data_IF_232110962376
#
_entry.id   IF_232110962376
#
_cell.length_a   1.000
_cell.length_b   1.000
_cell.length_c   1.000
_cell.angle_alpha   90.00
_cell.angle_beta   90.00
_cell.angle_gamma   90.00
#
_symmetry.space_group_name_H-M   'P 1'
#
loop_
_entity.id
_entity.type
_entity.pdbx_description
1 polymer ?
#
# COMPACT_ATOMS: atom_id res chain seq x y z
N UNK A 1 -33.37 -24.83 15.36
CA UNK A 1 -32.35 -24.96 14.41
C UNK A 1 -32.93 -23.67 13.52
N UNK A 2 -33.10 -22.76 13.64
CA UNK A 2 -34.08 -21.41 13.47
C UNK A 2 -33.11 -20.82 12.01
N UNK A 3 -33.70 -20.65 10.94
CA UNK A 3 -33.30 -19.71 9.82
C UNK A 3 -33.17 -18.40 10.29
N UNK A 4 -32.31 -17.52 10.02
CA UNK A 4 -32.43 -16.47 10.51
C UNK A 4 -32.45 -15.39 9.27
N UNK A 5 -33.48 -15.46 8.94
CA UNK A 5 -34.12 -13.96 7.92
C UNK A 5 -33.16 -12.95 8.09
N UNK A 6 -31.99 -12.97 6.70
CA UNK A 6 -31.55 -11.99 6.46
C UNK A 6 -32.52 -11.33 5.29
N UNK A 7 -32.11 -9.78 5.48
CA UNK A 7 -32.80 -9.06 4.57
C UNK A 7 -33.92 -7.82 5.19
N UNK A 8 -34.15 -7.14 5.00
CA UNK A 8 -33.63 -6.13 4.41
C UNK A 8 -33.20 -4.80 4.95
N UNK A 9 -32.48 -3.85 4.61
CA UNK A 9 -31.73 -2.85 4.67
C UNK A 9 -32.71 -1.48 3.58
N UNK A 10 -33.44 -0.56 4.73
CA UNK A 10 -34.18 0.18 3.96
C UNK A 10 -33.14 0.58 2.57
N UNK A 11 -34.07 1.14 1.67
CA UNK A 11 -33.45 1.71 0.30
C UNK A 11 -32.92 2.88 0.08
N UNK A 12 -31.23 2.78 0.06
CA UNK A 12 -30.14 3.47 0.37
C UNK A 12 -29.33 3.70 1.71
N UNK A 13 -29.71 1.89 2.49
CA UNK A 13 -28.66 1.75 3.61
C UNK A 13 -28.24 0.60 3.21
N UNK A 14 -26.64 0.20 3.54
CA UNK A 14 -26.40 -1.10 3.29
C UNK A 14 -25.97 -1.80 4.94
N UNK A 15 -26.46 -2.88 5.05
CA UNK A 15 -26.28 -4.07 6.27
C UNK A 15 -24.68 -4.12 6.39
N UNK A 16 -24.08 -3.36 7.32
CA UNK A 16 -22.62 -3.09 7.83
C UNK A 16 -22.57 -3.91 9.30
N UNK A 17 -21.57 -4.87 9.24
CA UNK A 17 -20.94 -5.81 10.24
C UNK A 17 -20.25 -4.34 11.46
N UNK A 18 -20.70 -4.75 12.73
CA UNK A 18 -20.30 -3.76 13.78
C UNK A 18 -20.31 -4.77 14.75
N UNK A 19 -18.84 -5.06 14.55
CA UNK A 19 -18.67 -6.80 15.67
C UNK A 19 -19.11 -7.57 15.52
N UNK A 20 -20.32 -7.86 16.57
CA UNK A 20 -21.25 -9.07 16.68
C UNK A 20 -23.02 -8.57 16.27
N UNK A 21 -22.71 -7.82 16.19
CA UNK A 21 -24.15 -6.90 15.31
C UNK A 21 -24.03 -6.46 14.10
N UNK A 22 -24.86 -6.92 12.89
CA UNK A 22 -25.19 -6.12 11.77
C UNK A 22 -26.10 -5.01 11.97
N UNK A 23 -25.97 -3.92 11.33
CA UNK A 23 -26.48 -2.42 11.88
C UNK A 23 -27.16 -2.00 10.25
N UNK A 24 -27.92 -1.74 9.47
CA UNK A 24 -28.42 -0.98 8.89
C UNK A 24 -27.52 0.47 8.42
N UNK A 25 -26.92 0.57 7.92
CA UNK A 25 -25.76 1.89 7.88
C UNK A 25 -26.23 2.72 6.28
N UNK A 26 -26.33 4.28 6.49
CA UNK A 26 -26.83 4.95 5.30
C UNK A 26 -25.64 5.03 4.58
N UNK A 27 -25.72 4.60 2.71
CA UNK A 27 -24.97 4.83 2.21
C UNK A 27 -24.82 5.90 1.68
N UNK A 28 -23.62 6.58 1.77
CA UNK A 28 -22.89 8.18 1.75
C UNK A 28 -22.85 7.19 -0.22
N UNK A 29 -23.78 7.99 -0.93
CA UNK A 29 -23.25 8.14 -2.89
C UNK A 29 -22.10 8.74 -3.01
N UNK A 30 -20.85 8.49 -2.78
CA UNK A 30 -19.74 9.33 -3.43
C UNK A 30 -19.51 8.84 -4.87
N UNK A 31 -19.38 9.56 -6.02
CA UNK A 31 -19.01 9.72 -7.19
C UNK A 31 -17.60 9.56 -7.51
N UNK A 32 -17.08 8.52 -7.99
CA UNK A 32 -15.84 8.50 -7.94
C UNK A 32 -15.32 8.00 -9.29
N UNK A 33 -14.55 8.40 -10.17
CA UNK A 33 -13.86 8.23 -11.53
C UNK A 33 -12.47 7.35 -11.48
N UNK A 34 -13.59 6.42 -11.49
CA UNK A 34 -12.14 4.66 -11.61
C UNK A 34 -11.18 4.97 -13.02
N UNK A 35 -10.13 5.99 -12.67
CA UNK A 35 -9.12 5.65 -14.11
C UNK A 35 -8.45 4.39 -13.90
N UNK A 36 -8.75 3.03 -14.20
CA UNK A 36 -8.06 1.92 -14.99
C UNK A 36 -6.93 2.15 -15.55
N UNK A 37 -5.59 2.76 -15.17
CA UNK A 37 -4.68 2.68 -16.71
C UNK A 37 -3.48 1.22 -15.61
N UNK A 38 -4.46 0.07 -16.11
CA UNK A 38 -3.59 -1.00 -16.64
C UNK A 38 -2.15 -0.17 -17.67
N UNK A 39 -1.29 -0.33 -16.73
CA UNK A 39 0.05 -0.20 -18.18
C UNK A 39 0.15 -1.40 -18.31
N UNK A 40 -0.46 -1.78 -19.68
CA UNK A 40 -0.10 -2.36 -20.87
C UNK A 40 0.48 -1.94 -21.40
N UNK A 41 1.81 -2.61 -22.04
CA UNK A 41 2.74 -2.62 -23.14
C UNK A 41 2.15 -1.94 -24.39
N UNK A 42 3.08 -0.85 -25.03
CA UNK A 42 2.54 -0.65 -26.55
C UNK A 42 2.12 -1.68 -27.59
N UNK A 43 1.00 -1.28 -27.72
CA UNK A 43 0.66 -1.67 -29.42
C UNK A 43 0.11 -0.50 -30.32
N UNK A 44 0.13 0.30 -31.20
CA UNK A 44 -0.39 1.18 -32.23
C UNK A 44 -1.42 0.81 -33.20
N UNK A 45 -2.92 1.24 -32.44
CA UNK A 45 -3.74 1.22 -33.17
C UNK A 45 -4.65 1.99 -32.83
N UNK A 46 -5.45 3.28 -33.59
CA UNK A 46 -6.25 3.96 -33.82
C UNK A 46 -7.11 3.72 -33.72
N UNK A 47 -8.47 3.85 -32.52
CA UNK A 47 -9.36 3.48 -32.72
C UNK A 47 -10.26 4.14 -32.23
N UNK A 48 -11.01 5.39 -32.61
CA UNK A 48 -11.85 6.42 -32.26
C UNK A 48 -12.99 6.13 -31.77
N UNK A 49 -13.15 5.17 -30.70
CA UNK A 49 -14.71 4.79 -30.06
C UNK A 49 -15.45 5.82 -29.04
N UNK A 50 -16.41 6.34 -29.87
CA UNK A 50 -17.71 7.25 -28.94
C UNK A 50 -18.13 6.22 -27.87
N UNK A 51 -17.71 5.94 -27.05
CA UNK A 51 -18.46 5.32 -25.62
C UNK A 51 -19.43 6.20 -24.28
N UNK A 52 -20.52 5.74 -25.00
CA UNK A 52 -21.54 6.32 -24.53
C UNK A 52 -21.40 5.97 -22.74
N UNK A 53 -20.47 6.81 -21.87
CA UNK A 53 -20.02 5.82 -20.58
C UNK A 53 -21.39 6.02 -19.45
N UNK A 54 -22.55 4.85 -19.55
CA UNK A 54 -23.54 5.30 -18.85
C UNK A 54 -22.55 5.39 -17.13
N UNK A 55 -22.27 6.48 -16.40
CA UNK A 55 -21.62 6.58 -14.97
C UNK A 55 -22.33 5.66 -14.17
N UNK A 56 -22.19 4.31 -13.88
CA UNK A 56 -22.33 3.74 -12.49
C UNK A 56 -22.07 3.58 -11.11
N UNK A 57 -23.04 4.50 -10.89
CA UNK A 57 -22.49 5.08 -9.72
C UNK A 57 -21.97 3.78 -8.56
N UNK A 58 -20.62 4.11 -8.24
CA UNK A 58 -20.01 3.07 -7.77
C UNK A 58 -20.81 3.32 -6.04
N UNK A 59 -21.49 2.12 -5.35
CA UNK A 59 -22.08 2.49 -3.98
C UNK A 59 -20.98 1.41 -3.46
N UNK A 60 -20.16 2.25 -2.66
CA UNK A 60 -19.38 1.47 -1.45
C UNK A 60 -20.02 0.83 -0.20
N UNK A 61 -20.06 -0.20 0.67
CA UNK A 61 -20.36 -0.23 2.13
C UNK A 61 -20.18 0.62 3.11
N UNK A 62 -18.73 0.56 3.10
CA UNK A 62 -17.48 1.53 4.24
C UNK A 62 -16.97 2.22 3.08
N UNK A 63 -16.59 3.28 4.30
CA UNK A 63 -15.67 4.40 3.27
C UNK A 63 -14.21 4.61 4.81
N UNK A 64 -13.55 4.51 4.40
CA UNK A 64 -12.12 4.60 5.32
C UNK A 64 -11.83 6.11 4.76
N UNK A 65 -10.38 6.39 5.51
CA UNK A 65 -9.93 7.66 6.22
C UNK A 65 -8.76 7.70 4.75
N UNK A 66 -8.19 8.46 4.73
CA UNK A 66 -6.60 8.83 4.08
C UNK A 66 -5.83 7.86 4.47
N UNK A 67 -4.94 7.05 3.81
CA UNK A 67 -3.59 6.30 4.01
C UNK A 67 -4.27 5.06 4.83
N UNK A 68 -5.49 4.60 4.52
CA UNK A 68 -6.26 3.40 4.78
C UNK A 68 -6.34 2.04 4.06
N UNK A 69 -6.41 1.34 4.48
CA UNK A 69 -6.65 0.07 3.01
C UNK A 69 -7.84 -0.07 3.00
N UNK A 70 -8.28 0.01 1.50
CA UNK A 70 -9.34 -0.16 0.59
C UNK A 70 -9.12 -1.18 -1.12
N UNK A 71 -8.51 -2.14 -0.53
CA UNK A 71 -8.27 -3.43 -0.72
C UNK A 71 -9.24 -4.45 -1.58
N UNK A 72 -10.61 -4.01 -0.40
CA UNK A 72 -12.03 -4.38 -1.07
C UNK A 72 -12.89 -3.94 -1.68
N UNK A 73 -13.85 -4.04 -2.82
CA UNK A 73 -14.25 -3.78 -3.88
C UNK A 73 -15.31 -2.78 -3.06
N UNK A 74 -16.04 -3.60 -1.49
CA UNK A 74 -16.96 -2.67 -1.02
C UNK A 74 -16.25 -1.39 -0.23
N UNK A 75 -14.91 -1.04 -0.10
CA UNK A 75 -14.38 -0.04 0.61
C UNK A 75 -13.86 1.21 -0.13
N UNK A 76 -14.66 2.23 0.36
CA UNK A 76 -14.04 3.24 -0.38
C UNK A 76 -13.49 4.70 0.51
N UNK A 77 -13.16 5.69 -0.15
CA UNK A 77 -12.33 6.32 0.34
C UNK A 77 -13.52 7.66 1.18
N UNK A 78 -13.43 8.01 2.18
CA UNK A 78 -13.87 8.80 2.99
C UNK A 78 -13.89 10.40 2.39
N UNK A 79 -13.23 10.46 1.91
CA UNK A 79 -12.60 12.00 1.32
C UNK A 79 -12.99 11.65 -0.22
N UNK A 80 -13.53 12.73 -0.55
CA UNK A 80 -14.73 12.54 -2.13
C UNK A 80 -13.39 13.29 -3.30
N UNK A 81 -12.02 13.57 -2.78
CA UNK A 81 -11.20 13.76 -3.12
C UNK A 81 -9.85 12.41 -3.69
N UNK A 82 -9.93 12.13 -2.63
CA UNK A 82 -8.96 10.69 -2.30
C UNK A 82 -9.66 9.49 -3.10
N UNK A 83 -8.27 8.86 -3.68
CA UNK A 83 -8.37 7.92 -4.66
C UNK A 83 -8.03 6.25 -4.02
N UNK A 84 -8.76 5.55 -4.19
CA UNK A 84 -8.52 4.13 -3.75
C UNK A 84 -6.80 3.75 -5.17
N UNK A 85 -5.90 4.38 -4.62
CA UNK A 85 -4.54 3.35 -5.75
C UNK A 85 -4.39 2.25 -5.04
N UNK A 86 -4.46 0.92 -6.11
CA UNK A 86 -3.71 -0.14 -6.39
C UNK A 86 -2.50 -0.27 -6.34
N UNK A 87 -1.53 -0.74 -5.33
CA UNK A 87 -0.61 -1.15 -4.46
C UNK A 87 0.43 -2.76 -5.72
N UNK A 88 -0.31 -3.49 -5.33
CA UNK A 88 -0.41 -4.84 -5.78
C UNK A 88 -1.53 -5.28 -6.05
N UNK A 89 -1.80 -6.68 -6.95
CA UNK A 89 -2.66 -7.42 -6.95
C UNK A 89 -3.44 -7.77 -5.23
N UNK A 90 -2.90 -7.66 -4.31
CA UNK A 90 -3.70 -7.92 -2.85
C UNK A 90 -3.45 -6.69 -2.36
N UNK A 91 -3.38 -5.70 -2.33
CA UNK A 91 -3.23 -3.96 -1.25
C UNK A 91 -3.62 -2.78 -2.42
N UNK A 92 -4.13 -1.92 -1.97
CA UNK A 92 -5.11 -1.48 -2.38
C UNK A 92 -5.13 -0.01 -0.89
N UNK A 93 -4.77 1.75 -1.53
CA UNK A 93 -4.68 1.99 -0.11
C UNK A 93 -5.69 3.57 -0.82
N UNK A 94 -5.86 3.99 0.36
CA UNK A 94 -7.01 5.65 -0.37
C UNK A 94 -5.56 6.60 -0.16
N UNK A 95 -5.45 6.78 -1.15
CA UNK A 95 -4.80 8.71 -1.46
C UNK A 95 -5.01 9.74 -1.46
N UNK A 96 -5.00 10.71 -0.77
CA UNK A 96 -5.43 12.40 -0.79
C UNK A 96 -5.09 12.55 -2.44
N UNK A 97 -5.80 13.92 -2.73
CA UNK A 97 -5.87 14.14 -3.98
C UNK A 97 -4.36 14.87 -4.47
N UNK A 98 -4.07 15.45 -3.02
CA UNK A 98 -2.37 15.92 -3.58
C UNK A 98 -1.59 15.12 -1.69
N UNK A 99 -0.39 15.19 -2.41
CA UNK A 99 0.76 14.02 -1.23
C UNK A 99 1.19 14.81 -0.60
N UNK A 100 1.76 14.22 0.46
CA UNK A 100 2.94 15.26 0.97
C UNK A 100 3.85 15.67 0.35
N UNK A 101 4.69 16.71 0.15
CA UNK A 101 6.27 17.18 0.11
C UNK A 101 6.69 15.60 0.82
N UNK A 102 7.65 15.54 -0.67
CA UNK A 102 8.72 13.99 -0.36
C UNK A 102 8.11 12.65 -0.59
N UNK A 103 6.55 13.01 -0.20
CA UNK A 103 5.92 11.44 -0.10
C UNK A 103 6.28 10.75 -1.27
N UNK A 104 5.78 9.47 -0.96
CA UNK A 104 6.25 8.55 -2.15
C UNK A 104 4.68 8.25 -2.58
N UNK A 105 5.29 8.59 -3.96
CA UNK A 105 4.63 8.77 -5.17
C UNK A 105 4.32 7.61 -6.28
N UNK A 106 4.83 6.62 -6.06
CA UNK A 106 4.64 5.24 -6.86
C UNK A 106 5.86 4.48 -6.44
N UNK A 107 5.79 2.98 -6.91
CA UNK A 107 7.60 2.12 -6.63
C UNK A 107 7.36 1.34 -8.05
N UNK A 108 8.62 0.76 -8.08
CA UNK A 108 8.56 -0.28 -9.52
C UNK A 108 9.94 -1.04 -9.01
N UNK A 109 9.57 -2.07 -8.00
CA UNK A 109 10.74 -2.59 -7.01
C UNK A 109 10.61 -4.39 -7.85
N UNK A 110 9.57 -4.08 -9.12
CA UNK A 110 9.47 -5.60 -9.39
C UNK A 110 8.50 -6.72 -8.95
N UNK A 111 8.38 -6.42 -7.92
CA UNK A 111 6.60 -6.98 -7.43
C UNK A 111 5.37 -5.94 -7.34
N UNK A 112 5.82 -4.70 -7.30
CA UNK A 112 5.30 -3.58 -7.29
C UNK A 112 5.31 -2.72 -7.94
N UNK A 113 4.03 -2.65 -9.34
CA UNK A 113 4.22 -1.42 -10.06
C UNK A 113 3.26 -0.44 -10.08
N UNK A 114 3.00 0.34 -9.44
CA UNK A 114 2.04 2.03 -9.42
C UNK A 114 2.81 3.05 -9.53
N UNK A 115 2.17 3.89 -9.93
CA UNK A 115 1.79 5.43 -9.84
C UNK A 115 0.99 6.13 -9.61
N UNK A 116 1.22 7.16 -8.63
CA UNK A 116 0.27 7.96 -8.25
C UNK A 116 0.66 9.37 -8.38
N UNK A 117 0.89 9.95 -9.39
CA UNK A 117 1.27 11.56 -9.85
C UNK A 117 0.52 12.67 -9.07
N UNK A 118 0.23 12.68 -7.86
CA UNK A 118 -0.73 13.92 -7.39
C UNK A 118 0.42 14.21 -6.09
N UNK A 119 1.41 15.20 -6.87
CA UNK A 119 2.49 15.48 -5.76
C UNK A 119 2.14 16.91 -5.73
N UNK A 120 2.49 17.83 -4.76
CA UNK A 120 2.23 18.88 -4.42
C UNK A 120 2.58 20.13 -5.74
N UNK A 121 2.27 21.65 -5.23
CA UNK A 121 2.39 22.05 -6.64
C UNK A 121 3.96 22.30 -6.78
N UNK A 122 4.46 22.34 -7.61
CA UNK A 122 5.71 22.95 -7.78
C UNK A 122 6.92 21.28 -7.54
N UNK A 123 6.38 20.70 -7.51
CA UNK A 123 6.85 19.27 -7.27
C UNK A 123 6.56 18.18 -8.45
N UNK A 124 6.70 17.25 -8.66
CA UNK A 124 6.55 16.16 -10.04
C UNK A 124 7.22 14.73 -8.61
N UNK A 125 6.34 13.52 -9.47
CA UNK A 125 6.91 12.27 -9.25
C UNK A 125 7.81 11.72 -9.76
N UNK A 126 9.40 11.90 -9.12
CA UNK A 126 10.43 11.06 -9.86
C UNK A 126 10.86 10.07 -9.09
N UNK A 127 11.88 9.67 -10.03
CA UNK A 127 12.25 7.85 -9.49
C UNK A 127 13.73 8.25 -8.58
N UNK A 128 13.44 7.37 -7.33
CA UNK A 128 14.31 7.23 -6.40
C UNK A 128 14.43 6.04 -5.75
N UNK A 129 15.84 5.26 -6.91
CA UNK A 129 15.77 4.01 -6.79
C UNK A 129 14.36 3.21 -7.30
N UNK A 130 14.17 2.15 -5.94
CA UNK A 130 12.82 1.59 -6.66
C UNK A 130 11.30 2.02 -6.44
N UNK A 131 11.71 2.90 -5.20
CA UNK A 131 10.16 4.07 -5.20
C UNK A 131 10.47 5.14 -6.25
N UNK A 132 9.26 6.06 -6.09
CA UNK A 132 9.20 7.37 -6.73
C UNK A 132 8.80 8.29 -5.39
N UNK A 133 9.13 9.21 -5.53
CA UNK A 133 8.96 10.26 -4.85
C UNK A 133 8.62 11.46 -5.20
N UNK A 134 7.76 12.50 -4.88
CA UNK A 134 7.61 13.98 -4.73
C UNK A 134 8.79 14.94 -4.64
N UNK A 135 9.34 15.18 -5.99
CA UNK A 135 11.09 16.31 -5.65
C UNK A 135 10.54 17.32 -6.09
N UNK A 136 10.78 18.63 -5.62
CA UNK A 136 11.07 19.85 -6.24
C UNK A 136 11.67 19.84 -7.79
N UNK A 137 11.04 20.16 -8.67
CA UNK A 137 11.18 20.99 -9.85
C UNK A 137 12.63 21.51 -9.80
N UNK A 138 14.07 20.43 -10.26
CA UNK A 138 15.39 21.09 -9.98
C UNK A 138 15.69 22.43 -11.60
N UNK A 139 15.38 23.41 -11.72
CA UNK A 139 15.50 23.96 -12.74
C UNK A 139 16.68 24.06 -12.77
N UNK A 140 16.89 22.57 -13.54
CA UNK A 140 18.11 22.16 -14.44
C UNK A 140 18.16 23.14 -16.08
N UNK A 141 18.88 23.76 -16.20
CA UNK A 141 18.87 24.37 -17.44
C UNK A 141 19.42 23.10 -18.32
N UNK A 142 18.69 22.30 -19.00
CA UNK A 142 19.32 21.73 -20.32
C UNK A 142 20.28 22.44 -20.89
N UNK A 143 21.49 22.35 -20.75
CA UNK A 143 22.13 21.92 -21.53
C UNK A 143 22.00 20.90 -22.37
N UNK A 144 21.81 20.72 -23.31
CA UNK A 144 21.34 20.00 -24.46
C UNK A 144 22.73 19.84 -25.65
N UNK A 145 23.26 18.46 -25.01
CA UNK A 145 24.61 17.87 -25.74
C UNK A 145 23.68 16.57 -26.39
N UNK A 146 23.30 16.84 -27.34
CA UNK A 146 22.82 15.45 -28.29
C UNK A 146 23.87 15.16 -28.56
N UNK A 147 24.62 13.99 -27.82
CA UNK A 147 25.49 12.82 -27.95
C UNK A 147 24.63 11.67 -28.66
N UNK A 148 24.82 11.46 -29.93
CA UNK A 148 24.39 9.90 -30.49
C UNK A 148 25.35 9.14 -30.12
N UNK A 149 24.88 8.12 -29.61
CA UNK A 149 25.17 6.96 -29.22
C UNK A 149 24.61 5.46 -29.97
N UNK A 150 24.78 4.83 -30.96
CA UNK A 150 24.49 3.97 -31.43
C UNK A 150 26.26 3.10 -30.97
N UNK A 151 25.58 2.31 -30.47
CA UNK A 151 25.81 0.82 -30.51
C UNK A 151 26.04 -0.17 -29.85
N UNK A 152 25.14 -1.39 -30.65
CA UNK A 152 25.16 -2.89 -29.97
C UNK A 152 26.21 -3.09 -28.80
N UNK A 153 25.72 -3.81 -27.93
CA UNK A 153 26.69 -4.73 -26.94
C UNK A 153 25.54 -5.65 -26.36
N UNK A 154 25.81 -7.44 -26.37
CA UNK A 154 25.47 -8.14 -26.09
C UNK A 154 24.98 -8.24 -24.36
N UNK A 155 23.79 -8.72 -24.20
CA UNK A 155 23.93 -9.19 -22.71
C UNK A 155 24.33 -9.96 -22.24
N UNK A 156 25.41 -10.03 -21.92
CA UNK A 156 26.23 -10.65 -20.90
C UNK A 156 25.67 -10.67 -19.85
N UNK A 157 24.81 -11.99 -19.48
CA UNK A 157 24.72 -12.59 -18.03
C UNK A 157 25.78 -12.45 -16.99
N UNK A 158 25.30 -10.94 -16.55
CA UNK A 158 26.06 -10.63 -15.42
C UNK A 158 26.08 -11.34 -14.51
N UNK A 159 27.08 -11.98 -14.01
CA UNK A 159 26.56 -12.49 -12.26
C UNK A 159 26.63 -11.80 -11.34
N UNK A 160 25.39 -12.06 -10.80
CA UNK A 160 24.69 -10.95 -9.80
C UNK A 160 25.89 -11.39 -9.28
N UNK A 161 26.63 -10.56 -8.24
CA UNK A 161 27.61 -10.23 -7.34
C UNK A 161 26.44 -10.11 -6.28
N UNK A 162 25.94 -10.81 -5.44
CA UNK A 162 24.93 -11.35 -4.60
C UNK A 162 25.38 -9.89 -3.74
N UNK A 163 24.80 -8.95 -3.81
CA UNK A 163 24.76 -7.59 -3.63
C UNK A 163 23.97 -7.79 -2.11
N UNK A 164 24.58 -8.09 -0.93
CA UNK A 164 23.83 -7.66 0.11
C UNK A 164 22.82 -6.76 0.47
N UNK A 165 21.67 -6.84 0.03
CA UNK A 165 20.78 -6.00 0.23
C UNK A 165 20.26 -5.38 1.71
N UNK A 166 20.05 -4.51 2.35
CA UNK A 166 20.10 -4.23 4.10
C UNK A 166 18.08 -3.42 4.13
N UNK A 167 17.76 -3.72 4.84
CA UNK A 167 16.66 -3.05 5.59
C UNK A 167 16.17 -2.22 6.36
N UNK A 168 16.05 -1.18 6.19
CA UNK A 168 15.47 -0.28 7.68
C UNK A 168 14.93 -1.17 8.54
N UNK A 169 14.60 -0.35 9.96
CA UNK A 169 13.61 -1.00 10.83
C UNK A 169 12.30 -0.42 9.78
N UNK A 170 11.48 -1.65 10.57
CA UNK A 170 9.70 -1.85 9.95
C UNK A 170 10.26 -1.88 8.53
N UNK A 171 11.23 -1.91 7.42
CA UNK A 171 10.90 -2.09 6.01
C UNK A 171 11.01 -3.77 6.05
N UNK A 172 10.33 -4.29 4.76
CA UNK A 172 10.91 -5.97 4.78
C UNK A 172 12.05 -6.19 4.54
N UNK A 173 11.74 -7.89 4.71
CA UNK A 173 12.89 -8.47 5.04
C UNK A 173 12.73 -10.27 4.23
N UNK A 174 11.36 -10.28 4.01
CA UNK A 174 10.79 -11.41 3.74
C UNK A 174 12.12 -12.26 2.48
N UNK A 175 13.24 -11.40 1.67
CA UNK A 175 13.82 -11.87 0.61
C UNK A 175 15.21 -12.66 1.23
N UNK A 176 15.68 -14.00 1.03
CA UNK A 176 16.69 -14.31 2.28
C UNK A 176 18.06 -13.44 1.71
N UNK A 177 18.39 -12.74 0.55
CA UNK A 177 19.61 -11.76 0.75
C UNK A 177 19.25 -10.36 1.55
N UNK A 178 18.43 -10.44 1.51
CA UNK A 178 17.91 -8.88 2.97
C UNK A 178 18.05 -9.28 4.53
N UNK A 179 19.28 -8.34 4.91
CA UNK A 179 19.32 -8.43 6.17
C UNK A 179 19.03 -7.06 7.09
N UNK A 180 18.47 -6.81 8.27
CA UNK A 180 18.02 -5.47 9.09
C UNK A 180 19.49 -4.67 8.98
N UNK A 181 19.54 -3.38 8.10
CA UNK A 181 20.48 -2.66 8.35
C UNK A 181 21.15 -2.12 9.56
N UNK A 182 19.87 -2.17 10.93
CA UNK A 182 20.54 -1.68 12.03
C UNK A 182 20.78 -3.33 12.85
N UNK A 183 22.14 -3.39 12.99
CA UNK A 183 22.75 -4.68 13.50
C UNK A 183 21.96 -5.74 14.45
N UNK A 184 21.42 -4.71 16.14
CA UNK A 184 20.50 -4.66 17.00
C UNK A 184 19.13 -4.98 16.53
N UNK A 185 18.92 -5.24 15.28
CA UNK A 185 17.42 -5.57 15.14
C UNK A 185 17.12 -6.32 13.98
N UNK A 186 16.23 -7.40 14.33
CA UNK A 186 15.97 -8.97 14.26
C UNK A 186 15.07 -8.83 13.02
N UNK A 187 15.04 -9.51 11.95
CA UNK A 187 14.12 -9.84 11.18
C UNK A 187 12.99 -11.01 11.36
N UNK A 188 11.96 -10.56 11.83
CA UNK A 188 10.61 -11.52 12.22
C UNK A 188 10.22 -11.96 11.31
N UNK A 189 9.83 -13.48 11.20
CA UNK A 189 8.79 -13.67 10.29
C UNK A 189 7.26 -13.86 10.83
N UNK A 190 6.55 -12.84 10.46
CA UNK A 190 5.08 -12.39 9.99
C UNK A 190 4.21 -13.57 10.03
N UNK A 191 4.35 -14.17 8.45
CA UNK A 191 3.88 -15.23 7.95
C UNK A 191 4.77 -16.08 7.14
N UNK A 192 3.89 -16.88 6.21
CA UNK A 192 5.25 -17.72 5.42
C UNK A 192 5.24 -16.68 3.85
N UNK A 193 4.81 -15.58 4.00
CA UNK A 193 4.97 -14.85 2.72
C UNK A 193 5.75 -13.54 3.52
N UNK A 194 5.79 -12.88 4.39
CA UNK A 194 5.95 -12.01 5.18
C UNK A 194 7.25 -11.94 6.48
N UNK A 195 8.41 -10.98 5.65
CA UNK A 195 8.95 -10.75 7.19
C UNK A 195 9.50 -9.17 7.44
N UNK A 196 9.34 -8.68 8.68
CA UNK A 196 9.94 -7.26 8.63
C UNK A 196 11.32 -7.42 9.86
N UNK A 197 12.18 -6.26 9.28
CA UNK A 197 13.00 -5.62 10.53
C UNK A 197 12.17 -5.23 11.85
N UNK A 198 12.52 -5.42 13.08
CA UNK A 198 11.71 -5.15 14.39
C UNK A 198 13.46 -4.52 15.34
N UNK A 199 12.79 -3.41 15.37
CA UNK A 199 14.01 -2.92 16.66
C UNK A 199 14.43 -3.51 17.67
N UNK A 200 15.49 -3.55 18.27
CA UNK A 200 15.90 -4.52 19.76
C UNK A 200 14.94 -3.87 20.69
N UNK A 201 14.30 -3.32 20.20
CA UNK A 201 13.32 -2.17 21.49
C UNK A 201 12.20 -1.95 20.79
N UNK A 202 11.32 -2.50 21.13
CA UNK A 202 9.78 -1.72 20.50
C UNK A 202 9.61 -0.67 21.28
N UNK A 203 8.43 0.20 20.76
CA UNK A 203 7.59 1.22 21.43
C UNK A 203 6.54 1.44 21.91
N UNK A 204 6.00 2.02 23.04
CA UNK A 204 5.30 1.66 23.82
C UNK A 204 4.37 1.15 23.44
N UNK A 205 3.38 0.20 23.60
CA UNK A 205 1.78 0.17 22.97
C UNK A 205 1.76 -0.57 21.38
N UNK A 206 3.38 -0.95 21.05
CA UNK A 206 3.37 -1.61 19.81
C UNK A 206 2.79 -2.46 19.65
N UNK A 207 2.87 -2.68 18.41
CA UNK A 207 2.39 -4.44 17.90
C UNK A 207 3.78 -5.58 18.75
N UNK A 208 3.72 -5.89 19.21
CA UNK A 208 4.72 -7.32 19.61
C UNK A 208 4.44 -9.18 19.37
N UNK A 209 2.93 -8.80 18.91
CA UNK A 209 2.60 -9.89 18.12
C UNK A 209 1.31 -10.27 17.61
N UNK A 210 1.23 -11.70 17.16
CA UNK A 210 -0.53 -11.39 16.23
C UNK A 210 -0.33 -12.85 15.94
N UNK A 211 -1.83 -13.63 16.47
CA UNK A 211 -1.99 -14.96 16.34
C UNK A 211 -3.55 -14.80 15.72
N UNK A 212 -3.84 -15.02 14.27
CA UNK A 212 -5.05 -15.19 13.89
C UNK A 212 -4.61 -16.59 13.00
N UNK A 213 -5.53 -17.00 11.77
CA UNK A 213 -5.33 -18.00 11.50
C UNK A 213 -4.55 -17.77 10.58
N UNK A 214 -3.75 -16.85 9.74
CA UNK A 214 -2.93 -16.76 8.29
C UNK A 214 -1.08 -16.32 9.26
N UNK A 215 -1.75 -15.69 10.66
CA UNK A 215 -0.11 -15.14 10.89
C UNK A 215 0.01 -15.53 12.59
N UNK A 216 0.98 -15.72 12.77
CA UNK A 216 1.66 -16.40 13.98
C UNK A 216 2.88 -16.15 13.76
N UNK A 217 2.86 -14.84 15.05
CA UNK A 217 3.94 -14.47 15.26
C UNK A 217 4.40 -13.72 16.87
N UNK A 218 5.71 -13.78 17.27
CA UNK A 218 5.69 -13.17 18.40
C UNK A 218 7.16 -12.42 18.77
N UNK A 219 7.13 -11.15 19.11
CA UNK A 219 8.39 -10.45 19.11
C UNK A 219 8.05 -9.83 20.54
N UNK A 220 8.98 -10.28 22.00
CA UNK A 220 8.75 -10.56 23.16
C UNK A 220 9.88 -9.16 23.47
N UNK A 221 9.99 -7.88 22.78
CA UNK A 221 11.07 -6.70 22.97
C UNK A 221 10.94 -5.55 23.36
N UNK A 222 9.35 -5.55 24.52
CA UNK A 222 8.49 -4.26 24.50
C UNK A 222 9.54 -3.44 25.84
N UNK A 223 9.50 -2.40 25.74
CA UNK A 223 10.02 -1.40 26.60
C UNK A 223 10.04 -1.78 28.17
N UNK A 224 11.36 -1.14 29.05
CA UNK A 224 11.56 -1.78 30.02
C UNK A 224 10.16 -1.40 31.10
N UNK A 225 9.34 -2.16 32.04
CA UNK A 225 8.37 -2.29 32.34
C UNK A 225 7.24 -2.79 31.98
N UNK A 226 7.77 -2.98 30.47
CA UNK A 226 5.86 -3.70 29.75
C UNK A 226 6.63 -4.98 29.58
N UNK A 227 5.10 -5.54 28.87
CA UNK A 227 5.45 -6.59 28.59
C UNK A 227 4.40 -6.83 27.35
N UNK A 228 4.86 -7.77 26.37
CA UNK A 228 4.02 -8.31 25.35
C UNK A 228 2.74 -9.06 25.75
N UNK A 229 1.18 -8.74 26.04
CA UNK A 229 0.15 -9.34 26.63
C UNK A 229 -0.81 -9.27 25.31
N UNK A 230 -1.46 -10.68 24.77
CA UNK A 230 -2.48 -10.79 24.27
C UNK A 230 -3.86 -9.54 24.12
N UNK A 231 -4.47 -9.35 23.60
CA UNK A 231 -6.05 -9.22 23.49
C UNK A 231 -6.54 -9.61 22.15
N UNK A 232 -7.28 -10.10 22.32
CA UNK A 232 -7.95 -11.13 20.92
C UNK A 232 -6.55 -11.63 20.23
N UNK A 233 -6.13 -11.30 18.70
CA UNK A 233 -5.81 -12.23 17.72
C UNK A 233 -4.53 -11.12 18.11
N UNK A 234 -4.32 -10.15 18.43
CA UNK A 234 -3.20 -9.03 18.34
C UNK A 234 -2.29 -8.96 19.83
N UNK A 235 -1.20 -8.66 19.87
CA UNK A 235 -0.30 -8.88 21.10
C UNK A 235 0.35 -7.38 20.89
N UNK A 236 0.39 -6.54 21.85
CA UNK A 236 1.00 -5.47 22.24
C UNK A 236 1.58 -5.10 23.52
N UNK A 237 2.75 -4.32 23.14
CA UNK A 237 3.10 -3.74 24.42
C UNK A 237 2.44 -2.90 25.56
N UNK A 238 2.29 -3.45 27.08
CA UNK A 238 1.68 -3.31 27.98
C UNK A 238 2.15 -3.03 29.26
N UNK A 239 2.30 -2.05 29.64
CA UNK A 239 2.46 -1.51 31.13
C UNK A 239 3.06 -3.11 32.12
N UNK A 240 3.61 -3.74 32.90
CA UNK A 240 2.89 -5.04 33.41
C UNK A 240 1.69 -4.61 34.91
#
# INVERSE_FOLDING_TARGET
MNEWEYNHCPSGEACVAHGVDSRCSKVRKIRHHHHHKRAHTTDSGSGSHSGNSTDEAVIYAITVADWQDCTLEIVGCESNTSVCVHQSEYYAQCKPAELPSGGLCGQSDGVSEWLYDHCPTGETCEKDGPDFRCTKKSHHKHHKHHEHHEHHKHHKLSAHKDTKTTAEDWQDCTKKSVTCKNKTSVCVKHSEYYSQCKPATLPSGDLCGQSDVVNKWKYDHCPSGESCKAKGEYSRCVKK
#
